data_IF_603121457813
#
_entry.id   IF_603121457813
#
_cell.length_a   1.000
_cell.length_b   1.000
_cell.length_c   1.000
_cell.angle_alpha   90.00
_cell.angle_beta   90.00
_cell.angle_gamma   90.00
#
_symmetry.space_group_name_H-M   'P 1'
#
loop_
_entity.id
_entity.type
_entity.pdbx_description
1 polymer ?
#
# COMPACT_ATOMS: atom_id res chain seq x y z
N UNK A 1 -8.43 -77.02 -4.38
CA UNK A 1 -7.54 -76.06 -4.98
C UNK A 1 -9.06 -74.94 -5.60
N UNK A 2 -8.88 -73.65 -6.12
CA UNK A 2 -8.12 -72.53 -5.27
C UNK A 2 -9.14 -72.10 -4.71
N UNK A 3 -9.42 -71.23 -3.64
CA UNK A 3 -10.42 -69.68 -3.56
C UNK A 3 -9.22 -68.69 -4.03
N UNK A 4 -10.38 -68.42 -4.92
CA UNK A 4 -9.82 -66.68 -5.15
C UNK A 4 -10.36 -65.86 -4.48
N UNK A 5 -9.07 -64.92 -3.45
CA UNK A 5 -9.60 -64.36 -2.70
C UNK A 5 -9.12 -62.50 -3.47
N UNK A 6 -10.32 -61.86 -3.84
CA UNK A 6 -9.96 -60.56 -4.03
C UNK A 6 -10.20 -59.93 -3.29
N UNK A 7 -8.79 -59.41 -2.83
CA UNK A 7 -8.63 -57.73 -2.22
C UNK A 7 -8.54 -56.49 -2.68
N UNK A 8 -9.81 -56.04 -2.55
CA UNK A 8 -9.85 -54.62 -3.08
C UNK A 8 -9.18 -53.67 -2.45
N UNK A 9 -7.96 -53.25 -2.93
CA UNK A 9 -7.25 -51.93 -2.40
C UNK A 9 -7.97 -50.61 -2.60
N UNK A 10 -8.35 -50.35 -1.56
CA UNK A 10 -8.98 -49.12 -1.42
C UNK A 10 -7.43 -47.89 -1.77
N UNK A 11 -7.22 -47.36 -2.47
CA UNK A 11 -6.23 -45.88 -2.78
C UNK A 11 -7.48 -45.08 -1.88
N UNK A 12 -6.83 -44.22 -0.81
CA UNK A 12 -7.02 -43.33 0.27
C UNK A 12 -6.27 -42.46 -0.47
N UNK A 13 -6.50 -41.17 -1.45
CA UNK A 13 -6.01 -40.14 -2.24
C UNK A 13 -6.28 -39.57 -1.06
N UNK A 14 -4.72 -39.00 -0.09
CA UNK A 14 -4.77 -38.00 0.83
C UNK A 14 -4.81 -36.96 -0.08
N UNK A 15 -5.51 -35.56 -0.54
CA UNK A 15 -5.68 -34.61 -0.91
C UNK A 15 -5.28 -33.93 0.32
N UNK A 16 -3.67 -33.38 0.78
CA UNK A 16 -3.11 -32.49 1.12
C UNK A 16 -3.78 -31.31 0.93
N UNK A 17 -4.79 -30.81 1.63
CA UNK A 17 -5.17 -29.23 1.77
C UNK A 17 -3.98 -28.52 2.04
N UNK A 18 -2.91 -28.23 0.82
CA UNK A 18 -2.20 -27.39 0.99
C UNK A 18 -2.89 -26.07 1.28
N UNK A 19 -2.62 -25.15 2.36
CA UNK A 19 -3.29 -24.39 2.11
C UNK A 19 -3.18 -23.42 1.45
N UNK A 20 -4.65 -22.95 1.27
CA UNK A 20 -4.50 -22.12 -0.65
C UNK A 20 -3.30 -21.08 -0.26
N UNK A 21 -2.50 -20.47 -0.67
CA UNK A 21 -1.20 -19.46 -0.70
C UNK A 21 -2.53 -18.22 -1.15
N UNK A 22 -1.91 -16.86 -0.48
CA UNK A 22 -2.52 -15.95 -0.08
C UNK A 22 -1.78 -14.62 -0.53
N UNK A 23 -2.15 -13.12 -1.30
CA UNK A 23 -1.64 -12.11 -1.94
C UNK A 23 -2.41 -11.09 -0.99
N UNK A 24 -1.62 -11.03 0.11
CA UNK A 24 -1.61 -9.47 0.37
C UNK A 24 -2.07 -8.25 0.07
N UNK A 25 -2.83 -7.09 -0.14
CA UNK A 25 -2.68 -6.51 -0.53
C UNK A 25 -3.29 -5.40 0.72
N UNK A 26 -2.12 -3.91 1.28
CA UNK A 26 -2.10 -3.44 2.08
C UNK A 26 -2.58 -1.91 1.13
N UNK A 27 -3.44 -1.20 1.71
CA UNK A 27 -3.82 0.08 1.46
C UNK A 27 -3.63 0.76 2.48
N UNK A 28 -2.77 2.07 2.38
CA UNK A 28 -2.70 2.87 3.02
C UNK A 28 -2.18 4.83 2.93
N UNK A 29 -1.97 5.52 3.83
CA UNK A 29 -1.79 6.67 3.26
C UNK A 29 -3.08 7.81 4.08
N UNK A 30 -3.01 8.70 3.50
CA UNK A 30 -4.24 9.81 3.56
C UNK A 30 -4.97 9.97 2.56
N UNK A 31 -5.79 11.30 3.54
CA UNK A 31 -6.93 12.03 2.35
C UNK A 31 -7.44 11.42 0.72
N UNK A 32 -6.95 11.38 -0.28
CA UNK A 32 -7.35 10.51 -1.25
C UNK A 32 -7.65 8.64 -0.94
N UNK A 33 -6.66 7.98 -0.37
CA UNK A 33 -6.28 6.73 0.59
C UNK A 33 -7.81 6.60 1.16
N UNK A 34 -7.77 7.41 1.94
CA UNK A 34 -8.80 7.30 2.92
C UNK A 34 -10.36 7.67 2.38
N UNK A 35 -10.36 8.10 1.43
CA UNK A 35 -11.80 8.29 0.44
C UNK A 35 -12.02 7.44 -0.28
N UNK A 36 -11.10 6.76 -1.01
CA UNK A 36 -10.96 5.84 -2.18
C UNK A 36 -11.61 4.47 -1.30
N UNK A 37 -12.82 4.03 -1.77
CA UNK A 37 -13.71 2.66 -1.88
C UNK A 37 -12.86 1.40 -2.40
N UNK A 38 -12.04 0.51 -1.74
CA UNK A 38 -11.76 -0.45 -2.46
C UNK A 38 -12.61 -1.30 -3.15
N UNK A 39 -13.69 -1.43 -2.31
CA UNK A 39 -14.82 -2.56 -3.05
C UNK A 39 -15.34 -2.19 -4.15
N UNK A 40 -15.63 -0.85 -4.72
CA UNK A 40 -15.96 0.32 -5.70
C UNK A 40 -15.05 -0.07 -7.15
N UNK A 41 -13.76 -0.68 -6.86
CA UNK A 41 -12.84 -0.66 -7.66
C UNK A 41 -11.52 -2.11 -7.94
N UNK A 42 -10.59 -1.55 -6.55
CA UNK A 42 -9.59 -2.47 -6.44
C UNK A 42 -9.93 -4.12 -5.97
N UNK A 43 -10.71 -4.08 -4.65
CA UNK A 43 -10.87 -5.46 -4.51
C UNK A 43 -11.19 -6.44 -5.61
N UNK A 44 -12.59 -6.03 -6.58
CA UNK A 44 -13.04 -6.75 -7.48
C UNK A 44 -12.10 -7.16 -8.46
N UNK A 45 -11.59 -6.18 -8.72
CA UNK A 45 -10.15 -6.53 -9.98
C UNK A 45 -9.22 -7.47 -9.12
N UNK A 46 -8.47 -7.36 -8.21
CA UNK A 46 -7.95 -8.13 -7.47
C UNK A 46 -8.28 -9.60 -7.17
N UNK A 47 -9.57 -9.61 -6.86
CA UNK A 47 -10.17 -11.30 -6.96
C UNK A 47 -10.64 -11.83 -7.78
N UNK A 48 -11.09 -10.93 -9.06
CA UNK A 48 -10.97 -11.54 -10.33
C UNK A 48 -9.86 -12.23 -10.92
N UNK A 49 -8.36 -11.30 -10.27
CA UNK A 49 -7.27 -11.95 -11.08
C UNK A 49 -6.80 -13.27 -10.34
N UNK A 50 -6.65 -13.43 -8.72
CA UNK A 50 -6.24 -14.25 -8.19
C UNK A 50 -7.33 -15.01 -7.65
N UNK A 51 -8.64 -15.01 -7.50
CA UNK A 51 -9.84 -15.69 -6.95
C UNK A 51 -10.27 -15.20 -5.88
N UNK A 52 -10.95 -14.92 -5.19
CA UNK A 52 -11.76 -15.03 -4.14
C UNK A 52 -10.98 -15.20 -2.83
N UNK A 53 -10.81 -16.75 -3.06
CA UNK A 53 -10.01 -17.44 -1.70
C UNK A 53 -8.76 -16.61 -2.02
N UNK A 54 -8.08 -16.35 -2.78
CA UNK A 54 -6.71 -16.20 -3.10
C UNK A 54 -6.06 -14.87 -2.31
N UNK A 55 -6.83 -13.81 -2.25
CA UNK A 55 -6.59 -12.27 -2.06
C UNK A 55 -6.78 -12.57 -0.30
N UNK A 56 -6.45 -11.24 -0.08
CA UNK A 56 -6.28 -10.28 1.49
C UNK A 56 -6.14 -8.86 1.53
N UNK A 57 -7.75 -8.27 1.15
CA UNK A 57 -7.62 -6.85 1.29
C UNK A 57 -7.74 -6.05 2.47
N UNK A 58 -6.43 -5.30 3.08
CA UNK A 58 -6.78 -4.78 4.05
C UNK A 58 -6.70 -3.12 3.88
N UNK A 59 -7.31 -2.08 4.41
CA UNK A 59 -7.05 -0.86 4.69
C UNK A 59 -7.23 -0.11 6.09
N UNK A 60 -5.84 0.54 6.00
CA UNK A 60 -6.05 1.66 7.18
C UNK A 60 -5.56 3.31 6.58
N UNK A 61 -6.41 4.29 6.35
CA UNK A 61 -5.88 5.43 6.22
C UNK A 61 -6.91 6.30 6.60
N UNK A 62 -5.91 7.92 6.83
CA UNK A 62 -6.46 8.39 7.88
C UNK A 62 -6.17 9.87 7.45
N UNK A 63 -7.11 11.41 7.10
CA UNK A 63 -7.12 12.76 6.58
C UNK A 63 -6.66 13.52 7.18
N UNK A 64 -5.37 13.72 6.26
CA UNK A 64 -4.49 15.01 7.08
C UNK A 64 -3.49 14.70 7.37
N UNK A 65 -3.03 13.56 7.78
CA UNK A 65 -1.87 13.27 8.24
C UNK A 65 -0.71 12.82 7.68
N UNK A 66 0.62 13.37 7.87
CA UNK A 66 2.44 13.50 7.64
C UNK A 66 2.46 11.91 7.82
N UNK A 67 3.58 11.32 6.64
CA UNK A 67 4.32 10.13 7.04
C UNK A 67 4.92 9.77 7.86
N UNK A 68 4.97 10.98 9.01
CA UNK A 68 5.85 10.83 10.70
C UNK A 68 4.74 9.83 11.56
N UNK A 69 3.36 9.47 11.09
CA UNK A 69 2.50 8.83 11.48
C UNK A 69 2.48 7.30 11.18
N UNK A 70 3.25 6.89 10.30
CA UNK A 70 3.41 5.82 9.89
C UNK A 70 5.01 5.57 9.45
N UNK A 71 5.84 6.45 9.67
CA UNK A 71 7.74 5.59 9.88
C UNK A 71 7.74 5.92 11.27
N UNK A 72 8.37 5.24 12.05
CA UNK A 72 8.49 4.99 13.28
C UNK A 72 9.54 5.23 13.52
N UNK A 73 10.83 5.48 12.82
CA UNK A 73 11.69 6.60 12.97
C UNK A 73 12.00 7.35 12.33
N UNK A 74 11.04 7.96 12.14
CA UNK A 74 10.70 9.15 11.36
C UNK A 74 11.93 10.38 12.25
N UNK A 75 12.38 10.98 11.42
CA UNK A 75 13.56 12.54 12.20
C UNK A 75 12.95 13.28 11.26
N UNK A 76 12.91 14.39 11.77
CA UNK A 76 12.50 16.09 11.46
C UNK A 76 13.82 16.63 10.28
N UNK A 77 13.56 17.90 10.11
CA UNK A 77 14.48 18.33 9.48
C UNK A 77 15.81 19.07 10.65
N UNK A 78 16.89 18.40 10.45
CA UNK A 78 17.71 19.32 11.13
C UNK A 78 18.15 20.36 10.05
N UNK A 79 18.25 21.24 10.11
CA UNK A 79 19.17 22.28 9.55
C UNK A 79 19.22 22.23 7.81
N UNK A 80 17.97 21.48 7.49
CA UNK A 80 17.81 21.64 5.57
C UNK A 80 17.49 23.47 5.34
N UNK A 81 18.55 23.77 4.44
CA UNK A 81 18.44 24.82 4.05
C UNK A 81 17.93 26.09 5.33
N UNK A 82 18.39 25.94 6.12
CA UNK A 82 17.90 27.07 7.40
C UNK A 82 16.62 26.90 7.94
N UNK A 83 15.69 25.59 7.21
CA UNK A 83 14.70 25.43 8.26
C UNK A 83 15.30 25.03 9.83
N UNK A 84 13.81 25.84 10.16
CA UNK A 84 14.09 25.15 11.70
C UNK A 84 13.11 24.19 11.86
N UNK A 85 13.40 22.76 12.79
CA UNK A 85 12.78 21.89 13.66
C UNK A 85 11.17 22.35 13.54
N UNK A 86 10.42 21.57 13.26
CA UNK A 86 8.88 21.12 13.78
C UNK A 86 8.74 20.51 15.21
N UNK A 87 9.01 21.76 16.11
CA UNK A 87 8.84 20.95 17.47
C UNK A 87 7.40 20.55 18.12
N UNK A 88 6.36 21.22 17.13
CA UNK A 88 4.89 20.87 17.02
C UNK A 88 4.59 19.67 17.07
N UNK A 89 5.33 18.86 16.50
CA UNK A 89 5.19 17.17 16.63
C UNK A 89 4.35 16.91 17.90
N UNK A 90 3.55 16.04 18.38
CA UNK A 90 3.23 15.34 19.59
C UNK A 90 4.12 13.65 19.24
N UNK A 91 4.63 13.64 20.36
CA UNK A 91 6.42 12.31 19.88
C UNK A 91 5.46 11.40 20.17
N UNK A 92 4.11 11.03 20.86
CA UNK A 92 3.05 10.17 20.75
C UNK A 92 2.56 9.65 19.52
N UNK A 93 2.32 10.98 19.00
CA UNK A 93 1.88 10.44 17.56
C UNK A 93 2.73 9.56 16.17
N UNK A 94 4.02 9.49 16.63
CA UNK A 94 4.95 9.32 15.76
C UNK A 94 4.71 7.54 15.69
N UNK A 95 4.58 7.17 14.00
CA UNK A 95 4.18 5.66 14.17
C UNK A 95 2.84 4.99 14.34
N UNK A 96 2.07 5.49 15.02
CA UNK A 96 0.90 5.21 15.88
C UNK A 96 -0.24 5.05 14.68
N UNK A 97 -0.16 5.27 13.59
CA UNK A 97 -1.18 4.96 12.44
C UNK A 97 -0.69 3.91 11.96
N UNK A 98 0.76 3.17 11.76
CA UNK A 98 1.27 2.24 11.25
C UNK A 98 1.31 1.24 12.15
N UNK A 99 1.39 1.50 13.77
CA UNK A 99 0.73 0.44 14.57
C UNK A 99 -0.69 0.12 14.79
N UNK A 100 -1.94 1.10 14.21
CA UNK A 100 -3.38 0.93 13.56
C UNK A 100 -3.23 -0.18 12.85
N UNK A 101 -2.56 0.15 11.45
CA UNK A 101 -2.53 -0.63 10.23
C UNK A 101 -1.78 -2.13 10.73
N UNK A 102 -1.27 -2.37 11.20
CA UNK A 102 -0.44 -3.78 11.47
C UNK A 102 -1.54 -4.41 11.86
N UNK A 103 -2.04 -4.16 13.31
CA UNK A 103 -3.26 -4.79 14.05
C UNK A 103 -4.08 -5.19 12.70
N UNK A 104 -4.79 -4.29 12.48
CA UNK A 104 -5.58 -4.73 11.29
C UNK A 104 -4.83 -5.84 10.27
N UNK A 105 -3.68 -5.70 9.59
CA UNK A 105 -2.60 -6.93 8.55
C UNK A 105 -2.73 -8.18 9.61
N UNK A 106 -1.74 -8.14 11.23
CA UNK A 106 -1.90 -9.33 11.58
C UNK A 106 -3.24 -9.69 11.96
N UNK A 107 -4.31 -9.41 12.23
CA UNK A 107 -5.17 -9.92 12.09
C UNK A 107 -5.89 -10.59 11.08
N UNK A 108 -5.77 -10.24 9.73
CA UNK A 108 -6.50 -10.77 9.13
C UNK A 108 -4.99 -11.37 8.30
N UNK A 109 -4.02 -11.73 8.62
CA UNK A 109 -3.33 -12.94 7.86
C UNK A 109 -2.54 -13.84 8.92
N UNK A 110 -2.99 -13.63 10.21
CA UNK A 110 -3.18 -15.18 11.18
C UNK A 110 -3.55 -16.31 10.64
N UNK A 111 -2.39 -17.25 10.70
CA UNK A 111 -3.06 -18.59 10.72
C UNK A 111 -2.94 -19.27 8.71
N UNK A 112 -2.48 -17.75 7.95
CA UNK A 112 -2.64 -18.26 6.89
C UNK A 112 -1.26 -17.93 6.23
N UNK A 113 -1.37 -18.50 4.87
CA UNK A 113 -0.37 -18.62 3.64
C UNK A 113 0.32 -17.59 3.22
N UNK A 114 0.62 -16.38 3.46
CA UNK A 114 0.84 -14.95 2.36
C UNK A 114 1.99 -15.30 1.55
N UNK A 115 1.56 -15.59 0.07
CA UNK A 115 2.97 -15.89 -0.69
C UNK A 115 3.24 -14.15 -1.51
N UNK A 116 2.62 -13.26 -1.51
CA UNK A 116 2.96 -11.50 -1.74
C UNK A 116 2.68 -11.05 -1.06
N UNK A 117 3.01 -9.70 -0.77
CA UNK A 117 3.12 -8.50 0.04
C UNK A 117 2.68 -7.41 -1.07
N UNK A 118 1.85 -6.43 -1.71
CA UNK A 118 1.55 -5.19 -2.34
C UNK A 118 1.31 -4.26 -1.11
N UNK A 119 2.14 -3.52 -0.96
CA UNK A 119 2.15 -2.23 0.06
C UNK A 119 1.43 -1.32 -1.52
N UNK A 120 -0.09 -0.41 -1.04
CA UNK A 120 -0.47 0.54 -2.42
C UNK A 120 -0.50 1.67 -1.39
N UNK A 121 -0.12 3.01 -1.55
CA UNK A 121 0.52 3.83 -0.82
C UNK A 121 -0.11 5.04 -1.41
N UNK A 122 -1.20 5.81 -0.87
CA UNK A 122 -1.42 7.43 -1.49
C UNK A 122 -1.26 8.22 -0.25
N UNK A 123 -0.22 8.98 -0.10
CA UNK A 123 -0.07 10.30 1.04
C UNK A 123 1.03 11.26 0.29
N UNK A 124 0.93 12.44 0.65
CA UNK A 124 2.77 13.66 0.71
C UNK A 124 1.37 14.61 0.99
N UNK A 125 0.28 14.86 0.85
CA UNK A 125 -0.22 16.29 0.95
C UNK A 125 -0.09 16.60 2.17
N UNK A 126 -0.14 16.71 3.22
CA UNK A 126 0.32 17.13 4.34
C UNK A 126 1.95 17.28 5.03
N UNK A 127 2.89 16.54 3.47
CA UNK A 127 4.68 16.86 3.91
C UNK A 127 4.86 17.46 2.92
N UNK A 128 3.90 18.23 2.20
CA UNK A 128 4.42 18.85 0.89
C UNK A 128 4.74 20.60 1.31
N UNK A 129 4.46 20.37 2.90
CA UNK A 129 4.71 22.45 3.10
C UNK A 129 6.39 21.91 3.28
N UNK A 130 6.71 21.34 4.69
CA UNK A 130 8.07 21.78 5.22
C UNK A 130 8.74 20.61 4.81
N UNK A 131 7.80 19.24 5.17
CA UNK A 131 8.54 17.96 5.28
C UNK A 131 9.02 17.22 4.00
N UNK A 132 8.65 17.70 2.77
CA UNK A 132 9.15 17.23 1.41
C UNK A 132 10.41 16.64 1.36
N UNK A 133 11.32 17.54 1.98
CA UNK A 133 12.24 17.10 1.68
C UNK A 133 12.90 15.58 2.60
N UNK A 134 12.35 14.99 3.66
CA UNK A 134 13.21 13.82 4.07
C UNK A 134 11.98 13.05 3.55
N UNK A 135 10.92 13.34 2.94
CA UNK A 135 9.57 12.58 2.20
C UNK A 135 10.47 11.02 1.62
N UNK A 136 10.81 11.41 1.19
CA UNK A 136 11.68 10.23 0.34
C UNK A 136 12.37 9.12 0.97
N UNK A 137 13.05 9.93 2.31
CA UNK A 137 13.81 8.71 3.36
C UNK A 137 12.57 7.83 4.18
N UNK A 138 11.53 8.64 4.25
CA UNK A 138 10.63 8.33 5.29
C UNK A 138 9.75 7.36 4.29
N UNK A 139 9.64 7.59 3.03
CA UNK A 139 8.96 6.65 2.08
C UNK A 139 9.93 5.33 2.02
N UNK A 140 11.39 5.18 1.70
CA UNK A 140 11.99 4.31 1.82
C UNK A 140 11.74 3.39 2.98
N UNK A 141 12.21 3.97 4.28
CA UNK A 141 12.10 3.60 5.66
C UNK A 141 10.95 2.84 5.90
N UNK A 142 9.39 3.29 5.25
CA UNK A 142 8.21 2.78 5.80
C UNK A 142 8.08 1.53 5.21
N UNK A 143 8.75 1.50 3.85
CA UNK A 143 8.70 0.11 3.28
C UNK A 143 9.52 -1.35 4.08
N UNK A 144 10.88 0.00 3.98
CA UNK A 144 11.30 -1.55 4.58
C UNK A 144 11.19 -1.76 6.19
N UNK A 145 10.84 -0.99 6.96
CA UNK A 145 9.62 -0.90 8.26
C UNK A 145 8.56 -1.88 8.16
N UNK A 146 7.90 -2.42 7.05
CA UNK A 146 7.25 -3.22 6.47
C UNK A 146 7.70 -4.41 6.54
N UNK A 147 8.66 -4.43 5.47
CA UNK A 147 9.33 -5.55 4.90
C UNK A 147 9.95 -6.27 6.34
N UNK A 148 10.49 -5.61 7.53
CA UNK A 148 11.05 -5.95 8.86
C UNK A 148 10.35 -6.63 9.54
N UNK A 149 9.02 -6.07 9.65
CA UNK A 149 8.23 -6.17 10.56
C UNK A 149 7.45 -7.86 10.17
N UNK A 150 6.50 -7.50 8.85
CA UNK A 150 5.95 -8.90 8.39
C UNK A 150 6.82 -10.21 8.15
N UNK A 151 8.30 -9.82 7.75
CA UNK A 151 9.10 -11.41 7.49
C UNK A 151 8.13 -11.74 6.65
N UNK A 152 7.67 -11.25 5.60
CA UNK A 152 7.27 -12.45 4.62
C UNK A 152 8.22 -12.10 3.22
N UNK A 153 9.74 -11.67 3.07
CA UNK A 153 10.21 -10.79 2.38
C UNK A 153 9.73 -9.78 1.59
N UNK A 154 10.21 -9.46 0.74
CA UNK A 154 10.41 -7.98 -0.07
C UNK A 154 8.70 -7.87 -0.48
N UNK A 155 8.59 -6.11 -0.02
CA UNK A 155 6.94 -5.78 -0.81
C UNK A 155 7.03 -5.20 -1.90
N UNK A 156 6.11 -5.37 -2.71
CA UNK A 156 5.84 -5.11 -4.03
C UNK A 156 5.17 -3.70 -3.22
N UNK A 157 4.99 -2.62 -3.90
CA UNK A 157 4.52 -1.26 -3.99
C UNK A 157 4.02 -0.30 -5.49
N UNK A 158 2.76 0.32 -4.77
CA UNK A 158 1.97 0.68 -6.24
C UNK A 158 1.70 2.18 -5.27
N UNK A 159 2.28 3.12 -5.99
CA UNK A 159 2.17 4.49 -5.25
C UNK A 159 1.19 5.33 -6.00
N UNK A 160 0.05 6.00 -5.72
CA UNK A 160 -0.82 7.10 -6.38
C UNK A 160 0.17 8.41 -5.68
N UNK A 161 0.39 9.17 -7.01
CA UNK A 161 1.11 9.87 -7.15
C UNK A 161 0.44 11.43 -6.76
N UNK A 162 0.42 12.31 -5.99
CA UNK A 162 -0.34 13.66 -5.49
C UNK A 162 -0.74 14.39 -7.02
N UNK A 163 -1.70 14.60 -7.11
CA UNK A 163 -2.54 15.23 -8.24
C UNK A 163 -1.61 16.27 -8.46
N UNK A 164 -2.31 17.36 -9.53
CA UNK A 164 -1.68 18.51 -10.57
C UNK A 164 -2.53 19.72 -9.72
N UNK A 165 -2.84 19.11 -8.50
CA UNK A 165 -3.50 20.79 -7.78
C UNK A 165 -2.88 21.73 -7.19
N UNK A 166 -1.51 21.64 -7.13
CA UNK A 166 -0.75 22.51 -6.72
C UNK A 166 0.76 22.81 -7.26
N UNK A 167 0.62 22.79 -8.21
CA UNK A 167 1.73 22.59 -9.51
C UNK A 167 2.64 24.12 -9.29
N UNK A 168 2.52 24.68 -7.93
CA UNK A 168 3.12 26.15 -8.32
C UNK A 168 3.90 25.87 -6.72
N UNK A 169 3.18 24.51 -6.23
CA UNK A 169 4.11 24.35 -4.82
C UNK A 169 5.27 23.34 -5.22
N UNK A 170 6.71 24.51 -4.57
CA UNK A 170 8.23 23.40 -4.85
C UNK A 170 8.08 22.17 -4.03
N UNK A 171 7.05 22.27 -2.81
CA UNK A 171 7.67 20.84 -1.88
C UNK A 171 5.75 19.73 -2.82
N UNK A 172 4.78 20.39 -3.49
CA UNK A 172 4.32 19.33 -3.70
C UNK A 172 4.51 18.35 -5.41
N UNK A 173 5.51 19.33 -6.04
CA UNK A 173 6.39 19.05 -7.02
C UNK A 173 7.48 18.27 -6.70
N UNK A 174 8.23 18.57 -5.46
CA UNK A 174 8.78 17.69 -5.30
C UNK A 174 8.41 16.25 -5.11
N UNK A 175 7.35 16.41 -3.73
CA UNK A 175 6.55 15.12 -3.48
C UNK A 175 6.47 14.12 -4.82
N UNK A 176 5.68 14.67 -5.78
CA UNK A 176 5.38 14.22 -7.11
C UNK A 176 6.82 13.55 -7.45
N UNK A 177 7.80 14.10 -7.64
CA UNK A 177 9.05 13.96 -8.59
C UNK A 177 9.58 12.89 -7.52
N UNK A 178 9.24 12.73 -6.17
CA UNK A 178 10.38 11.81 -5.05
C UNK A 178 8.73 10.44 -5.68
N UNK A 179 7.82 9.85 -5.89
CA UNK A 179 6.87 9.25 -5.81
C UNK A 179 7.12 8.27 -7.07
N UNK A 180 7.09 9.44 -8.59
CA UNK A 180 7.34 9.21 -9.49
C UNK A 180 8.69 8.29 -9.47
N UNK A 181 9.73 9.08 -9.15
CA UNK A 181 11.34 8.58 -9.36
C UNK A 181 11.20 7.19 -8.57
N UNK A 182 11.27 6.97 -7.51
CA UNK A 182 11.32 5.47 -6.66
C UNK A 182 10.32 4.45 -7.23
N UNK A 183 9.76 4.27 -7.81
CA UNK A 183 9.01 3.47 -8.66
C UNK A 183 9.44 3.33 -9.70
N UNK A 184 10.24 4.24 -10.54
CA UNK A 184 11.32 4.00 -11.81
C UNK A 184 12.45 3.52 -11.42
N UNK A 185 13.09 3.76 -10.40
CA UNK A 185 13.95 3.14 -9.89
C UNK A 185 14.16 1.75 -9.23
N UNK A 186 12.70 1.05 -8.82
CA UNK A 186 12.61 -0.23 -8.31
C UNK A 186 11.73 -1.12 -9.28
N UNK A 187 12.34 -2.40 -9.71
CA UNK A 187 11.39 -2.92 -10.60
C UNK A 187 10.22 -3.71 -9.85
N UNK A 188 10.35 -3.78 -8.86
CA UNK A 188 9.11 -4.23 -7.64
C UNK A 188 8.08 -3.26 -7.42
N UNK A 189 8.38 -1.99 -8.03
CA UNK A 189 7.89 -0.39 -7.51
C UNK A 189 7.29 0.19 -8.68
N UNK A 190 5.54 0.33 -8.46
CA UNK A 190 4.68 1.09 -9.56
C UNK A 190 4.58 2.13 -9.20
N UNK A 191 3.74 3.74 -10.16
CA UNK A 191 3.11 4.37 -9.69
C UNK A 191 1.77 4.56 -10.63
N UNK A 192 0.69 5.18 -10.49
CA UNK A 192 -0.47 5.36 -10.73
C UNK A 192 -0.24 7.13 -10.92
N UNK A 193 -1.04 7.46 -12.32
CA UNK A 193 -0.88 8.78 -12.64
C UNK A 193 -2.34 9.07 -11.93
N UNK A 194 -2.69 10.87 -11.16
CA UNK A 194 -3.45 11.20 -10.92
C UNK A 194 -4.14 12.34 -11.13
N UNK A 195 -3.41 13.07 -12.62
CA UNK A 195 -3.91 14.45 -12.87
C UNK A 195 -5.30 15.00 -13.35
N UNK A 196 -5.46 13.86 -14.09
CA UNK A 196 -7.12 13.32 -14.87
C UNK A 196 -8.64 12.97 -13.89
N UNK A 197 -8.23 12.70 -12.69
CA UNK A 197 -9.27 11.73 -11.59
C UNK A 197 -9.47 13.29 -10.35
N UNK A 198 -8.86 14.38 -10.75
CA UNK A 198 -9.83 15.37 -9.78
C UNK A 198 -10.52 16.44 -10.30
N UNK A 199 -10.55 16.20 -11.68
CA UNK A 199 -12.04 16.90 -12.05
C UNK A 199 -11.24 18.71 -12.90
N UNK A 200 -12.53 18.97 -13.28
CA UNK A 200 -12.31 20.47 -13.81
C UNK A 200 -11.58 21.73 -12.87
N UNK A 201 -12.14 21.39 -11.62
CA UNK A 201 -11.49 22.69 -10.69
C UNK A 201 -10.21 21.91 -10.05
N UNK A 202 -9.25 20.89 -10.75
CA UNK A 202 -8.25 20.65 -10.57
C UNK A 202 -7.78 20.67 -9.06
N UNK A 203 -8.65 19.90 -8.24
CA UNK A 203 -8.89 19.65 -6.75
C UNK A 203 -7.64 18.77 -6.08
N UNK A 204 -7.36 18.92 -5.00
CA UNK A 204 -6.05 18.18 -4.37
C UNK A 204 -7.23 16.81 -4.17
N UNK A 205 -8.45 16.55 -4.40
CA UNK A 205 -9.33 15.34 -3.68
C UNK A 205 -10.19 15.29 -4.90
N UNK A 206 -10.07 13.63 -5.50
CA UNK A 206 -10.77 13.33 -6.41
C UNK A 206 -12.23 13.50 -6.79
N UNK A 207 -13.02 13.31 -7.57
CA UNK A 207 -14.22 13.20 -8.44
C UNK A 207 -14.50 11.97 -7.71
N UNK A 208 -16.10 11.73 -7.45
CA UNK A 208 -16.70 10.34 -7.63
C UNK A 208 -16.02 9.33 -8.36
N UNK A 209 -15.95 9.73 -9.94
CA UNK A 209 -15.71 8.86 -10.91
C UNK A 209 -14.52 8.51 -10.70
N UNK A 210 -13.34 9.82 -10.32
CA UNK A 210 -12.02 9.96 -10.29
C UNK A 210 -11.87 8.90 -9.39
N UNK A 211 -12.43 8.78 -8.09
CA UNK A 211 -11.94 7.65 -7.06
C UNK A 211 -11.72 6.24 -7.37
N UNK A 212 -12.99 5.57 -8.64
CA UNK A 212 -13.20 4.60 -8.95
C UNK A 212 -12.41 4.05 -9.89
N UNK A 213 -11.56 5.38 -10.92
CA UNK A 213 -10.65 4.86 -11.57
C UNK A 213 -9.55 4.99 -11.25
N UNK A 214 -9.32 5.87 -10.23
CA UNK A 214 -7.90 5.83 -9.25
C UNK A 214 -7.81 4.11 -8.94
N UNK A 215 -8.85 3.92 -8.15
CA UNK A 215 -8.82 2.17 -7.53
C UNK A 215 -8.48 1.35 -8.57
N UNK A 216 -9.14 1.38 -9.82
CA UNK A 216 -9.14 0.14 -11.11
C UNK A 216 -7.07 0.44 -11.40
N UNK A 217 -6.38 1.53 -11.65
CA UNK A 217 -5.23 1.85 -11.98
C UNK A 217 -4.40 1.06 -10.66
N UNK A 218 -4.45 1.74 -9.39
CA UNK A 218 -3.59 0.77 -8.45
C UNK A 218 -3.91 -0.82 -8.46
N UNK A 219 -5.11 -1.09 -8.93
CA UNK A 219 -5.36 -2.85 -8.76
C UNK A 219 -4.17 -3.35 -10.27
N UNK A 220 -4.51 -2.72 -11.34
CA UNK A 220 -3.70 -3.06 -12.80
C UNK A 220 -2.41 -3.10 -12.30
N UNK A 221 -1.87 -2.42 -11.56
CA UNK A 221 -0.50 -2.04 -11.15
C UNK A 221 -0.29 -2.97 -9.75
N UNK A 222 -0.81 -3.60 -9.13
CA UNK A 222 -0.71 -4.46 -8.05
C UNK A 222 -0.60 -5.49 -8.54
N UNK A 223 -1.78 -6.05 -9.58
CA UNK A 223 -1.52 -7.34 -10.07
C UNK A 223 -0.21 -7.49 -10.74
N UNK A 224 0.20 -6.71 -11.98
CA UNK A 224 1.49 -6.72 -12.75
C UNK A 224 2.85 -7.11 -11.90
N UNK A 225 2.64 -6.73 -10.65
CA UNK A 225 3.82 -6.75 -9.44
C UNK A 225 3.60 -8.15 -8.62
N UNK A 226 2.29 -8.70 -8.69
CA UNK A 226 2.17 -10.51 -8.40
C UNK A 226 2.17 -11.13 -9.43
N UNK A 227 2.02 -10.94 -10.79
CA UNK A 227 2.15 -11.95 -12.28
C UNK A 227 3.25 -11.97 -12.10
#
# INVERSE_FOLDING_TARGET
MNRLMLTLLALSTASSVYAQEKHLFILSGQSNMKRLDPEASFSPAVRKAFGEGGVIVVKDAEGGQSIRRWYKKWKDVKNYRGMKPDTSADPSTIGDLYDRLMKKVDAEITGKTIKTVTFVWMQGEADSGKHYVVYEKCLKGLVQQLEEDLKLGKVNVVIGRLSDAKMESAGWVEIRRIQQSLCEANPDWEWVNTDDVNGENNGVHYTRAGYVEFGKRLAEKAIRLVD
#
